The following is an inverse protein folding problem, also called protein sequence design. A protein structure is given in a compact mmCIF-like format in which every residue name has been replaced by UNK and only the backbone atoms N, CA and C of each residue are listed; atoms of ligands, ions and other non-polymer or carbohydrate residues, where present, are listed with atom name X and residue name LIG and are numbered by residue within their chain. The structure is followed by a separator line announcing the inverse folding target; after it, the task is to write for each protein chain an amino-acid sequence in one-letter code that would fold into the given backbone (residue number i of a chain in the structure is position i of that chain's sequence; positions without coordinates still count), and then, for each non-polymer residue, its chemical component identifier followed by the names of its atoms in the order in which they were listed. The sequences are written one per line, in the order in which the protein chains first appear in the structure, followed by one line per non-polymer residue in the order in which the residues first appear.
data_IF_693258242223
#
_entry.id   IF_693258242223
#
_cell.length_a   1.000
_cell.length_b   1.000
_cell.length_c   1.000
_cell.angle_alpha   90.00
_cell.angle_beta   90.00
_cell.angle_gamma   90.00
#
_symmetry.space_group_name_H-M   'P 1'
#
loop_
_entity.id
_entity.type
_entity.pdbx_description
1 polymer ?
#
# COMPACT_ATOMS: atom_id res chain seq x y z
N UNK A 1 -42.57 34.75 -6.35
CA UNK A 1 -41.89 35.23 -5.56
C UNK A 1 -42.09 35.02 -4.28
N UNK A 2 -40.93 33.67 -3.79
CA UNK A 2 -40.56 33.58 -2.27
C UNK A 2 -39.80 34.81 -1.70
N UNK A 3 -40.48 35.30 -0.50
CA UNK A 3 -39.97 36.46 -0.29
C UNK A 3 -38.60 36.24 0.50
N UNK A 4 -37.43 37.05 0.50
CA UNK A 4 -36.21 36.53 1.16
C UNK A 4 -35.92 36.41 2.69
N UNK A 5 -37.40 36.36 3.40
CA UNK A 5 -37.64 36.39 4.35
C UNK A 5 -37.67 34.48 4.37
N UNK A 6 -38.17 33.69 3.51
CA UNK A 6 -38.48 32.58 3.37
C UNK A 6 -37.22 32.08 3.12
N UNK A 7 -36.37 32.56 2.45
CA UNK A 7 -34.62 31.93 2.17
C UNK A 7 -34.01 31.84 3.40
N UNK A 8 -33.68 33.00 3.98
CA UNK A 8 -33.08 32.80 4.98
C UNK A 8 -33.58 32.31 6.46
N UNK A 9 -34.87 31.56 6.34
CA UNK A 9 -35.46 30.65 7.48
C UNK A 9 -34.78 29.24 7.06
N UNK A 10 -35.08 29.28 5.81
CA UNK A 10 -34.62 27.58 5.09
C UNK A 10 -33.53 27.26 5.66
N UNK A 11 -32.49 28.38 5.40
CA UNK A 11 -31.05 27.99 5.21
C UNK A 11 -30.72 27.94 6.70
N UNK A 12 -30.82 28.60 8.09
CA UNK A 12 -30.94 28.59 9.50
C UNK A 12 -31.59 27.29 9.71
N UNK A 13 -32.68 27.03 9.12
CA UNK A 13 -32.88 25.16 9.41
C UNK A 13 -31.49 24.18 8.97
N UNK A 14 -31.65 24.49 8.09
CA UNK A 14 -30.54 23.34 7.13
C UNK A 14 -29.07 23.40 7.92
N UNK A 15 -28.76 24.93 8.83
CA UNK A 15 -27.56 24.68 9.27
C UNK A 15 -27.47 24.17 10.49
N UNK A 16 -29.22 23.90 11.29
CA UNK A 16 -29.22 23.77 12.47
C UNK A 16 -29.38 21.60 12.62
N UNK A 17 -29.74 21.27 10.92
CA UNK A 17 -29.93 19.79 10.33
C UNK A 17 -28.22 19.07 10.65
N UNK A 18 -27.50 20.47 10.13
CA UNK A 18 -26.29 20.35 10.12
C UNK A 18 -25.13 20.17 11.09
N UNK A 19 -25.52 20.94 11.98
CA UNK A 19 -24.79 21.16 13.35
C UNK A 19 -24.84 19.82 14.04
N UNK A 20 -26.52 19.38 14.30
CA UNK A 20 -27.28 17.84 14.97
C UNK A 20 -27.05 16.50 14.30
N UNK A 21 -26.26 16.85 13.20
CA UNK A 21 -25.51 15.46 12.65
C UNK A 21 -24.17 15.25 12.85
N UNK A 22 -23.58 16.66 13.28
CA UNK A 22 -22.28 16.38 13.38
C UNK A 22 -22.24 16.00 15.08
N UNK A 23 -22.85 16.48 15.70
CA UNK A 23 -22.87 16.45 17.12
C UNK A 23 -23.31 14.71 17.40
N UNK A 24 -23.81 14.29 16.69
CA UNK A 24 -24.50 12.67 16.68
C UNK A 24 -22.86 11.33 16.36
N UNK A 25 -22.62 12.06 15.21
CA UNK A 25 -21.10 11.50 14.12
C UNK A 25 -20.43 11.50 15.72
N UNK A 26 -19.88 12.44 16.19
CA UNK A 26 -18.78 12.69 17.62
C UNK A 26 -19.33 12.11 18.63
N UNK A 27 -20.52 12.05 18.99
CA UNK A 27 -20.86 11.01 19.90
C UNK A 27 -20.84 9.53 19.46
N UNK A 28 -20.79 9.39 18.19
CA UNK A 28 -20.83 7.74 17.86
C UNK A 28 -19.32 7.12 17.50
N UNK A 29 -18.43 8.49 16.97
CA UNK A 29 -16.97 8.45 17.02
C UNK A 29 -16.01 7.78 18.43
N UNK A 30 -16.89 8.40 19.47
CA UNK A 30 -16.28 8.93 20.90
C UNK A 30 -16.92 7.29 21.03
N UNK A 31 -18.11 6.62 21.14
CA UNK A 31 -18.76 5.52 21.23
C UNK A 31 -17.59 4.29 20.75
N UNK A 32 -17.01 4.44 19.62
CA UNK A 32 -16.05 3.77 18.74
C UNK A 32 -14.68 3.69 19.50
N UNK A 33 -14.39 4.41 19.83
CA UNK A 33 -13.02 4.40 20.40
C UNK A 33 -13.31 4.00 21.97
N UNK A 34 -14.38 4.12 22.79
CA UNK A 34 -14.69 3.17 24.10
C UNK A 34 -14.37 1.73 23.80
N UNK A 35 -14.93 1.16 22.80
CA UNK A 35 -15.45 -0.18 22.45
C UNK A 35 -14.26 -0.82 21.87
N UNK A 36 -12.90 -0.37 21.68
CA UNK A 36 -11.76 -0.84 21.06
C UNK A 36 -10.43 -0.81 22.09
N UNK A 37 -10.66 -0.07 23.20
CA UNK A 37 -9.82 -0.30 24.64
C UNK A 37 -9.18 -1.46 24.70
N UNK A 38 -7.85 -1.69 24.43
CA UNK A 38 -7.22 -2.83 24.71
C UNK A 38 -7.40 -3.45 25.84
N UNK A 39 -7.73 -4.51 26.54
CA UNK A 39 -7.98 -5.15 27.51
C UNK A 39 -6.68 -5.10 28.54
N UNK A 40 -6.60 -4.46 29.82
CA UNK A 40 -5.50 -4.48 30.20
C UNK A 40 -4.56 -5.63 30.82
N UNK A 41 -3.95 -5.75 29.57
CA UNK A 41 -2.00 -6.70 30.00
C UNK A 41 -2.14 -6.42 31.51
N UNK A 42 -2.56 -8.17 32.14
CA UNK A 42 -1.66 -8.02 33.56
C UNK A 42 -0.60 -7.50 33.61
N UNK A 43 -0.23 -7.16 34.50
CA UNK A 43 0.88 -6.19 34.64
C UNK A 43 1.99 -7.78 35.45
N UNK A 44 3.39 -7.46 35.12
CA UNK A 44 4.35 -7.80 35.24
C UNK A 44 4.32 -8.46 36.76
N UNK A 45 4.59 -9.82 37.37
CA UNK A 45 4.66 -10.16 39.02
C UNK A 45 5.79 -9.31 39.63
N UNK A 46 5.41 -8.83 40.56
CA UNK A 46 7.01 -8.07 41.70
C UNK A 46 7.64 -9.25 42.29
N UNK A 47 8.89 -8.94 41.72
CA UNK A 47 9.93 -9.73 42.44
C UNK A 47 10.53 -8.59 42.94
N UNK A 48 10.59 -8.38 44.19
CA UNK A 48 11.22 -7.00 44.95
C UNK A 48 12.81 -7.86 45.22
N UNK A 49 13.86 -6.82 44.28
CA UNK A 49 15.04 -6.81 44.32
C UNK A 49 15.67 -5.32 45.34
N UNK A 50 15.93 -5.82 46.78
CA UNK A 50 16.01 -5.09 48.00
C UNK A 50 18.03 -4.35 47.28
N UNK A 51 17.43 -3.00 47.08
CA UNK A 51 19.11 -1.91 46.83
C UNK A 51 18.36 -0.84 47.58
N UNK A 52 19.49 0.06 48.62
CA UNK A 52 19.40 0.66 49.43
C UNK A 52 19.73 2.26 48.87
N UNK A 53 18.65 3.43 49.10
CA UNK A 53 19.19 4.66 48.83
C UNK A 53 19.63 5.24 50.55
N UNK A 54 20.71 5.68 50.44
CA UNK A 54 21.09 7.06 51.54
C UNK A 54 21.42 7.91 50.44
N UNK A 55 20.95 8.78 51.49
CA UNK A 55 20.65 10.24 51.21
C UNK A 55 21.78 10.86 51.68
N UNK A 56 22.54 12.15 50.93
CA UNK A 56 22.90 13.03 51.98
C UNK A 56 24.09 13.96 50.74
N UNK A 57 23.33 15.59 50.65
CA UNK A 57 24.16 16.85 50.94
C UNK A 57 25.37 16.79 50.01
N UNK A 58 25.32 18.31 49.75
CA UNK A 58 26.64 19.28 49.16
C UNK A 58 27.63 19.05 48.76
N UNK A 59 28.29 20.32 48.22
CA UNK A 59 29.40 20.60 47.64
C UNK A 59 29.40 22.16 47.39
N UNK A 60 29.30 23.11 47.79
CA UNK A 60 29.82 24.10 47.30
C UNK A 60 31.25 24.42 46.84
N UNK A 61 31.78 24.55 46.09
CA UNK A 61 33.67 25.06 46.04
C UNK A 61 33.61 25.89 44.35
N UNK A 62 34.37 27.00 44.50
CA UNK A 62 34.61 28.06 43.73
C UNK A 62 36.07 27.77 42.94
N UNK A 63 35.28 27.66 41.59
CA UNK A 63 36.88 28.43 40.10
C UNK A 63 38.15 27.55 40.45
N UNK A 64 38.78 28.05 39.24
CA UNK A 64 38.29 28.58 37.66
C UNK A 64 39.65 27.83 36.60
N UNK A 65 39.00 27.93 35.29
CA UNK A 65 40.06 27.91 33.90
C UNK A 65 41.03 26.78 33.91
N UNK A 66 40.82 26.32 32.45
CA UNK A 66 40.97 26.55 31.48
C UNK A 66 40.56 25.01 30.41
N UNK A 67 40.68 25.41 29.04
CA UNK A 67 40.16 24.01 28.24
C UNK A 67 40.67 23.08 27.70
N UNK A 68 40.21 21.80 27.57
CA UNK A 68 41.19 20.37 26.57
C UNK A 68 39.95 19.98 25.70
N UNK A 69 40.30 19.76 24.21
CA UNK A 69 39.38 19.55 23.19
C UNK A 69 39.41 17.81 23.44
N UNK A 70 38.21 17.06 23.22
CA UNK A 70 38.62 15.45 23.50
C UNK A 70 37.54 15.47 21.76
N UNK A 71 38.12 15.16 20.99
CA UNK A 71 37.16 14.57 19.71
C UNK A 71 36.12 13.43 20.04
N UNK A 72 35.55 13.07 20.26
CA UNK A 72 34.21 12.09 19.58
C UNK A 72 34.30 11.30 18.89
N UNK A 73 35.14 9.92 18.97
CA UNK A 73 35.20 9.07 18.13
C UNK A 73 33.74 8.54 17.49
N UNK A 74 32.70 8.83 15.65
CA UNK A 74 31.70 8.23 15.72
C UNK A 74 32.18 7.46 15.17
N UNK A 75 31.69 6.01 15.58
CA UNK A 75 31.76 4.67 14.12
C UNK A 75 30.37 5.32 12.93
N UNK A 76 31.17 5.16 11.96
CA UNK A 76 30.25 4.99 10.87
C UNK A 76 30.85 3.70 10.36
N UNK A 77 29.69 2.23 10.13
CA UNK A 77 29.25 1.47 9.27
C UNK A 77 28.80 1.87 8.08
N UNK A 78 29.12 1.98 6.83
CA UNK A 78 28.88 1.63 5.86
C UNK A 78 28.35 0.32 4.85
N UNK A 79 27.06 0.12 4.80
CA UNK A 79 26.42 -0.49 4.10
C UNK A 79 26.37 -0.26 2.53
N UNK A 80 27.00 -0.81 1.80
CA UNK A 80 26.75 -0.74 0.34
C UNK A 80 26.01 -1.76 -0.46
N UNK A 81 24.99 -1.02 -0.73
CA UNK A 81 23.59 -1.90 -1.47
C UNK A 81 23.56 -1.37 -3.21
N UNK A 82 24.15 -2.22 -3.72
CA UNK A 82 24.22 -1.92 -5.15
C UNK A 82 22.18 -2.02 -5.52
N UNK A 83 21.61 -1.06 -6.37
CA UNK A 83 20.83 -1.08 -6.92
C UNK A 83 20.93 -1.41 -8.58
N UNK A 84 20.56 -2.63 -8.91
CA UNK A 84 20.67 -3.52 -10.00
C UNK A 84 19.47 -3.13 -10.97
N UNK A 85 18.78 -2.24 -11.83
CA UNK A 85 18.29 -2.54 -12.95
C UNK A 85 17.41 -3.63 -13.78
N UNK A 86 16.60 -3.81 -13.63
CA UNK A 86 16.05 -5.17 -14.72
C UNK A 86 14.06 -4.78 -14.58
N UNK A 87 14.15 -3.95 -15.66
CA UNK A 87 12.77 -4.09 -15.93
C UNK A 87 12.68 -4.89 -17.59
N UNK A 88 11.30 -5.98 -17.42
CA UNK A 88 10.39 -6.02 -18.28
C UNK A 88 10.03 -7.66 -18.36
N UNK A 89 8.76 -7.31 -18.60
CA UNK A 89 7.88 -9.16 -18.55
C UNK A 89 7.18 -9.81 -19.44
N UNK A 90 6.72 -11.14 -18.98
CA UNK A 90 6.00 -11.41 -20.33
C UNK A 90 6.11 -13.43 -19.40
N UNK A 91 5.14 -13.52 -19.22
CA UNK A 91 3.80 -14.17 -19.85
C UNK A 91 2.37 -14.68 -18.84
N UNK A 92 1.71 -14.02 -19.03
CA UNK A 92 0.06 -14.43 -18.35
C UNK A 92 -1.04 -14.16 -19.27
N UNK A 93 -0.65 -15.35 -20.54
CA UNK A 93 -1.73 -15.03 -21.91
C UNK A 93 -1.51 -16.60 -22.48
N UNK A 94 -2.07 -17.72 -21.69
CA UNK A 94 -2.06 -19.09 -22.77
C UNK A 94 -3.25 -19.74 -21.38
N UNK A 95 -4.24 -19.66 -20.92
CA UNK A 95 -5.18 -20.46 -20.67
C UNK A 95 -6.58 -20.58 -20.54
N UNK A 96 -7.04 -20.18 -21.95
CA UNK A 96 -8.55 -19.67 -21.93
C UNK A 96 -8.48 -19.71 -23.74
N UNK A 97 -7.97 -20.99 -24.23
CA UNK A 97 -7.87 -21.46 -25.74
C UNK A 97 -8.01 -22.99 -25.52
N UNK A 98 -8.96 -23.42 -24.67
CA UNK A 98 -9.43 -24.83 -24.94
C UNK A 98 -10.88 -25.01 -24.40
N UNK A 99 -11.69 -24.72 -25.34
CA UNK A 99 -13.17 -24.86 -25.22
C UNK A 99 -14.03 -24.33 -26.29
N UNK A 100 -13.35 -24.14 -27.67
CA UNK A 100 -13.87 -23.80 -28.61
C UNK A 100 -13.40 -24.83 -30.07
N UNK A 101 -13.56 -26.19 -30.17
CA UNK A 101 -13.22 -26.73 -31.52
C UNK A 101 -14.27 -27.94 -31.17
N UNK A 102 -15.62 -27.39 -32.40
CA UNK A 102 -16.10 -28.08 -32.83
C UNK A 102 -17.63 -27.96 -33.47
N UNK A 103 -17.08 -26.79 -34.96
CA UNK A 103 -17.89 -26.36 -36.14
C UNK A 103 -16.93 -27.06 -36.90
N UNK A 104 -17.21 -27.66 -38.21
CA UNK A 104 -16.62 -28.13 -39.16
C UNK A 104 -16.66 -26.35 -40.20
N UNK A 105 -15.97 -25.84 -40.97
CA UNK A 105 -15.65 -24.70 -42.30
C UNK A 105 -16.45 -24.98 -43.28
N UNK A 106 -17.50 -24.62 -43.79
CA UNK A 106 -18.31 -24.58 -44.60
C UNK A 106 -18.02 -23.41 -45.85
N UNK A 107 -17.32 -23.50 -46.70
CA UNK A 107 -16.82 -22.35 -47.91
C UNK A 107 -18.12 -21.27 -48.15
N UNK A 108 -17.35 -20.22 -48.53
CA UNK A 108 -18.31 -18.88 -48.53
C UNK A 108 -18.94 -18.94 -50.16
N UNK A 109 -19.95 -18.06 -50.06
CA UNK A 109 -20.20 -17.77 -51.13
C UNK A 109 -20.75 -15.81 -51.09
N UNK A 110 -20.08 -15.47 -52.19
CA UNK A 110 -20.34 -13.68 -52.25
C UNK A 110 -22.16 -14.05 -52.51
N UNK A 111 -22.68 -12.65 -52.24
CA UNK A 111 -22.83 -12.04 -52.98
C UNK A 111 -23.58 -10.03 -52.31
N UNK A 112 -22.90 -9.69 -52.56
CA UNK A 112 -23.21 -7.90 -52.52
C UNK A 112 -24.56 -7.70 -51.88
N UNK A 113 -24.05 -6.08 -50.93
CA UNK A 113 -24.89 -4.77 -51.23
C UNK A 113 -25.87 -4.14 -51.13
N UNK A 114 -25.89 -3.01 -49.69
CA UNK A 114 -26.86 -1.88 -50.23
C UNK A 114 -27.34 -1.72 -48.48
N UNK A 115 -27.09 -0.68 -48.30
CA UNK A 115 -27.65 0.84 -47.40
C UNK A 115 -28.40 0.85 -45.84
N UNK A 116 -27.79 1.39 -45.38
CA UNK A 116 -28.18 3.28 -44.43
C UNK A 116 -28.81 2.56 -43.03
N UNK A 117 -28.27 2.87 -41.99
CA UNK A 117 -28.62 3.54 -40.96
C UNK A 117 -29.59 3.27 -39.76
N UNK A 118 -29.13 2.97 -38.31
CA UNK A 118 -29.53 3.23 -36.98
C UNK A 118 -31.01 2.57 -36.32
N UNK A 119 -30.68 1.91 -35.08
CA UNK A 119 -29.66 2.13 -34.21
C UNK A 119 -29.77 0.57 -33.29
N UNK A 120 -28.95 0.45 -32.84
CA UNK A 120 -28.69 -0.67 -31.94
C UNK A 120 -29.39 -1.08 -30.76
N UNK A 121 -30.36 -1.71 -30.91
CA UNK A 121 -30.75 -2.75 -30.03
C UNK A 121 -30.26 -3.93 -29.41
N UNK A 122 -30.08 -4.02 -28.22
CA UNK A 122 -29.37 -5.62 -27.56
C UNK A 122 -30.54 -6.39 -27.64
N UNK A 123 -30.21 -7.61 -28.82
CA UNK A 123 -30.88 -8.55 -28.91
C UNK A 123 -30.45 -9.43 -28.13
N UNK A 124 -31.45 -9.67 -26.64
CA UNK A 124 -30.85 -11.21 -26.03
C UNK A 124 -31.34 -12.22 -26.78
N UNK A 125 -30.09 -12.67 -27.06
CA UNK A 125 -30.41 -14.30 -27.89
C UNK A 125 -31.20 -15.12 -26.53
N UNK A 126 -32.65 -15.31 -26.84
CA UNK A 126 -33.02 -16.20 -26.38
C UNK A 126 -32.97 -17.66 -27.41
N UNK A 127 -32.27 -18.49 -26.45
CA UNK A 127 -32.35 -20.05 -27.09
C UNK A 127 -33.91 -20.11 -27.59
N UNK A 128 -34.62 -20.40 -28.71
CA UNK A 128 -35.52 -21.14 -29.01
C UNK A 128 -35.19 -22.70 -28.30
N UNK A 129 -36.09 -22.85 -27.41
CA UNK A 129 -36.06 -24.13 -26.46
C UNK A 129 -36.80 -24.93 -27.28
N UNK A 130 -37.48 -24.97 -28.55
CA UNK A 130 -38.41 -25.95 -29.43
C UNK A 130 -37.96 -27.64 -29.34
N UNK A 131 -38.61 -28.08 -28.09
CA UNK A 131 -38.40 -29.58 -27.69
C UNK A 131 -38.99 -30.32 -28.53
N UNK A 132 -39.09 -30.65 -29.81
CA UNK A 132 -39.63 -31.10 -30.57
C UNK A 132 -40.09 -32.91 -29.23
N UNK A 133 -41.46 -32.98 -28.75
CA UNK A 133 -41.49 -33.93 -27.79
C UNK A 133 -42.20 -35.17 -28.30
N UNK A 134 -42.15 -35.34 -29.66
CA UNK A 134 -42.65 -36.09 -30.83
C UNK A 134 -41.93 -37.72 -31.02
N UNK A 135 -40.44 -37.40 -30.62
CA UNK A 135 -39.91 -38.77 -30.81
C UNK A 135 -39.42 -39.28 -29.24
N UNK A 136 -39.51 -38.85 -28.13
CA UNK A 136 -39.19 -39.42 -26.59
C UNK A 136 -39.57 -40.16 -25.98
N UNK A 137 -40.71 -40.97 -26.76
CA UNK A 137 -41.87 -41.69 -25.80
C UNK A 137 -41.70 -42.99 -25.55
N UNK A 138 -40.27 -43.79 -26.45
CA UNK A 138 -40.14 -45.40 -26.12
C UNK A 138 -38.77 -46.02 -25.95
N UNK A 139 -37.82 -44.50 -25.57
CA UNK A 139 -36.46 -45.34 -25.77
C UNK A 139 -35.74 -45.11 -24.70
N UNK A 140 -35.96 -43.65 -23.69
CA UNK A 140 -35.28 -43.27 -22.63
C UNK A 140 -35.50 -42.85 -21.31
N UNK A 141 -36.89 -43.65 -20.62
CA UNK A 141 -37.27 -43.68 -19.44
C UNK A 141 -36.29 -44.70 -18.41
N UNK A 142 -35.60 -45.65 -18.78
CA UNK A 142 -34.78 -46.64 -18.18
C UNK A 142 -33.23 -45.52 -17.95
N UNK A 143 -33.00 -44.88 -18.70
CA UNK A 143 -31.65 -44.17 -18.93
C UNK A 143 -31.60 -42.94 -17.69
N UNK A 144 -32.91 -42.24 -17.61
CA UNK A 144 -32.47 -41.00 -16.82
C UNK A 144 -32.71 -41.38 -15.31
N UNK A 145 -33.66 -42.64 -15.23
CA UNK A 145 -33.59 -43.18 -13.69
C UNK A 145 -32.03 -43.67 -13.10
N UNK A 146 -31.52 -44.24 -14.10
CA UNK A 146 -30.38 -44.51 -13.99
C UNK A 146 -29.22 -43.56 -13.48
N UNK A 147 -29.40 -42.66 -14.50
CA UNK A 147 -28.24 -41.73 -14.56
C UNK A 147 -28.64 -40.74 -12.93
N UNK A 148 -30.02 -40.68 -12.46
CA UNK A 148 -30.38 -40.19 -11.36
C UNK A 148 -29.49 -40.75 -9.78
N UNK A 149 -29.73 -42.44 -10.26
CA UNK A 149 -29.57 -43.09 -9.12
C UNK A 149 -27.69 -42.94 -8.90
N UNK A 150 -26.95 -42.92 -10.34
CA UNK A 150 -24.94 -42.57 -10.30
C UNK A 150 -25.15 -41.91 -9.90
N UNK A 151 -25.74 -39.99 -10.09
CA UNK A 151 -25.47 -38.77 -9.75
C UNK A 151 -25.08 -38.94 -8.33
N UNK A 152 -26.56 -39.74 -7.74
CA UNK A 152 -26.70 -39.79 -5.86
C UNK A 152 -26.03 -40.46 -5.05
N UNK A 153 -25.08 -41.44 -6.12
CA UNK A 153 -24.19 -42.29 -5.67
C UNK A 153 -22.83 -41.29 -5.83
N UNK A 154 -22.82 -40.86 -6.59
CA UNK A 154 -21.30 -39.54 -6.77
C UNK A 154 -21.27 -38.66 -5.48
N UNK A 155 -22.57 -37.99 -5.61
CA UNK A 155 -22.99 -37.14 -4.18
C UNK A 155 -23.07 -37.61 -3.00
N UNK A 156 -22.84 -38.78 -2.81
CA UNK A 156 -22.34 -39.63 -1.44
C UNK A 156 -20.81 -39.69 -0.81
N UNK A 157 -20.66 -40.21 -2.32
CA UNK A 157 -18.83 -40.46 -2.01
C UNK A 157 -18.17 -39.03 -2.03
N UNK A 158 -18.94 -38.12 -2.37
CA UNK A 158 -17.95 -36.44 -2.36
C UNK A 158 -18.45 -36.18 -0.61
N UNK A 159 -19.38 -36.41 -0.56
CA UNK A 159 -20.20 -36.05 1.30
C UNK A 159 -18.77 -36.71 2.09
N UNK A 160 -18.82 -38.85 1.55
CA UNK A 160 -17.83 -38.79 2.04
C UNK A 160 -16.27 -38.16 2.58
N UNK A 161 -16.07 -37.72 1.04
CA UNK A 161 -14.85 -37.17 1.23
C UNK A 161 -14.55 -35.78 1.81
N UNK A 162 -15.88 -35.10 1.47
CA UNK A 162 -15.35 -34.02 2.30
C UNK A 162 -15.39 -34.16 3.88
N UNK A 163 -16.10 -35.10 4.38
CA UNK A 163 -15.78 -35.57 5.90
C UNK A 163 -14.70 -35.73 6.30
N UNK A 164 -13.62 -36.83 5.56
CA UNK A 164 -12.24 -37.43 5.31
C UNK A 164 -11.20 -35.90 5.39
N UNK A 165 -11.43 -34.39 4.93
CA UNK A 165 -10.81 -33.60 4.67
C UNK A 165 -10.58 -33.06 5.85
N UNK A 166 -12.28 -33.01 6.33
CA UNK A 166 -12.07 -31.88 7.58
C UNK A 166 -11.13 -32.76 8.96
N UNK A 167 -10.63 -33.67 9.06
CA UNK A 167 -10.04 -34.82 10.17
C UNK A 167 -8.71 -34.82 10.46
N UNK A 168 -8.24 -34.25 9.39
CA UNK A 168 -6.32 -34.30 9.40
C UNK A 168 -6.05 -32.54 9.23
N UNK A 169 -5.52 -32.30 11.12
CA UNK A 169 -4.66 -31.82 11.08
C UNK A 169 -3.72 -31.59 10.48
N UNK A 170 -2.70 -30.64 9.73
CA UNK A 170 -1.49 -30.78 9.11
C UNK A 170 -0.23 -30.63 10.32
N UNK A 171 0.60 -31.59 10.35
CA UNK A 171 1.34 -31.42 11.19
C UNK A 171 2.67 -31.15 10.73
N UNK A 172 2.99 -30.08 11.28
CA UNK A 172 4.42 -29.16 10.60
C UNK A 172 5.27 -29.67 11.83
N UNK A 173 6.62 -30.01 11.12
CA UNK A 173 7.62 -29.71 12.50
C UNK A 173 8.04 -28.92 12.92
N UNK A 174 8.99 -28.17 13.50
CA UNK A 174 9.40 -27.23 13.64
C UNK A 174 10.67 -26.72 13.71
N UNK A 175 10.93 -25.40 12.37
CA UNK A 175 12.41 -24.77 12.32
C UNK A 175 13.72 -25.16 12.78
N UNK A 176 14.39 -26.03 12.26
CA UNK A 176 15.54 -25.56 12.93
C UNK A 176 16.56 -24.46 11.88
N UNK A 177 17.47 -23.55 12.79
CA UNK A 177 18.52 -22.83 12.31
C UNK A 177 18.30 -21.79 11.45
N UNK A 178 18.78 -20.69 12.02
CA UNK A 178 18.16 -19.34 10.87
C UNK A 178 18.85 -18.96 9.80
N UNK A 179 19.01 -17.71 8.94
CA UNK A 179 19.60 -17.93 7.42
C UNK A 179 18.73 -18.32 6.38
N UNK A 180 17.44 -18.53 6.57
CA UNK A 180 16.51 -18.72 4.93
C UNK A 180 15.09 -18.40 5.31
N UNK A 181 14.85 -17.42 6.06
CA UNK A 181 13.63 -16.68 6.49
C UNK A 181 13.07 -16.16 5.05
N UNK A 182 13.43 -15.58 4.11
CA UNK A 182 12.62 -14.95 2.92
C UNK A 182 11.92 -16.42 2.31
N UNK A 183 13.01 -17.29 2.16
CA UNK A 183 12.51 -18.20 0.77
C UNK A 183 10.91 -18.97 1.33
N UNK A 184 11.28 -19.08 3.24
CA UNK A 184 10.24 -19.85 4.06
C UNK A 184 9.17 -18.75 3.84
N UNK A 185 9.02 -17.64 3.71
CA UNK A 185 8.44 -16.69 3.95
C UNK A 185 6.88 -16.72 2.50
N UNK A 186 7.75 -16.50 1.39
CA UNK A 186 7.51 -16.79 0.06
C UNK A 186 6.91 -18.66 -0.26
N UNK A 187 7.30 -19.25 0.23
CA UNK A 187 6.81 -20.48 0.62
C UNK A 187 5.75 -20.69 1.21
N UNK A 188 5.40 -20.10 2.39
CA UNK A 188 4.03 -19.93 3.50
C UNK A 188 3.16 -19.18 2.70
N UNK A 189 3.67 -18.14 1.83
CA UNK A 189 2.75 -16.94 1.18
C UNK A 189 2.22 -18.24 0.07
N UNK A 190 2.72 -18.95 -0.94
CA UNK A 190 2.26 -19.53 -1.99
C UNK A 190 1.41 -20.68 -1.12
N UNK A 191 1.52 -21.62 -0.17
CA UNK A 191 0.69 -22.46 0.42
C UNK A 191 -0.39 -22.01 0.75
N UNK A 192 -0.45 -20.54 1.31
CA UNK A 192 -1.58 -19.59 1.77
C UNK A 192 -2.51 -19.34 1.02
N UNK A 193 -2.01 -19.26 -0.38
CA UNK A 193 -2.61 -18.66 -1.68
C UNK A 193 -3.61 -20.28 -2.56
N UNK A 194 -2.82 -21.25 -2.12
CA UNK A 194 -3.18 -22.50 -2.75
C UNK A 194 -4.24 -22.93 -1.65
N UNK A 195 -4.12 -22.82 -0.45
CA UNK A 195 -5.45 -22.89 0.88
C UNK A 195 -6.46 -22.38 0.38
N UNK A 196 -6.23 -21.66 -0.04
CA UNK A 196 -7.31 -20.04 -0.59
C UNK A 196 -8.22 -20.62 -1.68
N UNK A 197 -7.19 -20.94 -2.50
CA UNK A 197 -7.84 -21.31 -3.68
C UNK A 197 -9.25 -22.43 -3.54
N UNK A 198 -8.00 -23.88 -3.25
CA UNK A 198 -9.39 -24.67 -2.20
C UNK A 198 -10.23 -24.17 -1.57
N UNK A 199 -10.46 -23.16 -0.61
CA UNK A 199 -11.29 -23.14 -0.20
C UNK A 199 -12.90 -22.56 -1.10
N UNK A 200 -12.32 -21.32 -1.84
CA UNK A 200 -12.97 -21.02 -3.11
C UNK A 200 -13.70 -22.16 -3.67
N UNK A 201 -12.58 -23.01 -4.34
CA UNK A 201 -13.09 -24.02 -5.25
C UNK A 201 -14.18 -25.21 -4.43
N UNK A 202 -13.71 -25.31 -3.14
CA UNK A 202 -14.74 -26.12 -2.65
C UNK A 202 -16.12 -25.54 -2.49
N UNK A 203 -16.28 -24.13 -1.97
CA UNK A 203 -17.27 -23.52 -1.82
C UNK A 203 -18.53 -23.00 -3.28
N UNK A 204 -17.37 -23.15 -4.44
CA UNK A 204 -17.98 -23.40 -5.66
C UNK A 204 -19.01 -24.26 -5.61
N UNK A 205 -18.09 -25.84 -5.11
CA UNK A 205 -18.54 -26.90 -5.38
C UNK A 205 -19.82 -26.94 -4.94
N UNK A 206 -19.67 -26.88 -3.63
CA UNK A 206 -20.86 -27.06 -2.79
C UNK A 206 -22.18 -26.35 -3.06
N UNK A 207 -21.95 -25.16 -3.73
CA UNK A 207 -22.81 -24.06 -4.21
C UNK A 207 -24.11 -25.07 -5.78
N UNK A 208 -22.42 -25.33 -6.55
CA UNK A 208 -23.18 -26.21 -7.44
C UNK A 208 -23.89 -27.33 -7.46
N UNK A 209 -23.79 -28.26 -6.48
CA UNK A 209 -24.24 -29.25 -5.57
C UNK A 209 -25.29 -28.92 -5.00
N UNK A 210 -26.10 -27.89 -4.58
CA UNK A 210 -27.26 -27.05 -4.21
C UNK A 210 -27.58 -26.39 -5.25
N UNK A 211 -27.26 -26.25 -6.92
CA UNK A 211 -28.09 -26.00 -7.80
C UNK A 211 -28.68 -27.57 -8.40
N UNK A 212 -27.54 -28.21 -8.44
CA UNK A 212 -28.32 -29.74 -8.96
C UNK A 212 -29.23 -30.23 -8.15
N UNK A 213 -29.10 -30.61 -6.67
CA UNK A 213 -30.43 -30.64 -6.17
C UNK A 213 -31.44 -30.12 -6.08
N UNK A 214 -31.84 -28.74 -6.38
CA UNK A 214 -33.14 -28.06 -7.12
C UNK A 214 -33.34 -28.33 -8.27
N UNK A 215 -32.47 -28.63 -9.32
CA UNK A 215 -32.98 -28.98 -10.54
C UNK A 215 -33.42 -30.72 -10.60
N UNK A 216 -33.00 -31.30 -9.74
CA UNK A 216 -33.49 -32.59 -9.11
C UNK A 216 -35.00 -33.11 -8.52
N UNK A 217 -35.05 -32.22 -7.61
CA UNK A 217 -36.32 -31.65 -7.10
C UNK A 217 -37.20 -31.00 -7.68
N UNK A 218 -37.10 -30.32 -8.58
CA UNK A 218 -37.95 -29.56 -9.73
C UNK A 218 -38.01 -31.11 -10.69
N UNK A 219 -37.44 -31.54 -11.44
CA UNK A 219 -37.64 -33.37 -12.14
C UNK A 219 -38.69 -34.03 -11.41
N UNK A 220 -38.27 -34.53 -10.34
CA UNK A 220 -39.19 -35.07 -9.21
C UNK A 220 -40.51 -34.66 -9.31
N UNK A 221 -40.47 -33.39 -8.95
CA UNK A 221 -41.85 -32.49 -8.83
C UNK A 221 -42.72 -32.58 -10.29
N UNK A 222 -42.21 -32.61 -11.38
CA UNK A 222 -42.67 -32.93 -12.40
C UNK A 222 -43.26 -34.05 -13.04
N UNK A 223 -42.39 -35.02 -12.02
CA UNK A 223 -42.95 -36.73 -12.35
C UNK A 223 -44.40 -36.81 -11.43
N UNK A 224 -44.28 -36.22 -10.49
CA UNK A 224 -45.17 -36.60 -9.09
C UNK A 224 -46.58 -35.49 -10.30
N UNK A 225 -46.62 -34.37 -10.43
CA UNK A 225 -46.96 -33.76 -11.57
C UNK A 225 -48.04 -34.48 -12.45
N UNK A 226 -47.47 -34.86 -13.14
CA UNK A 226 -47.50 -35.65 -14.76
C UNK A 226 -48.09 -37.09 -13.92
N UNK A 227 -47.92 -37.81 -12.98
CA UNK A 227 -48.26 -39.24 -12.56
C UNK A 227 -50.22 -39.11 -12.07
N UNK A 228 -50.25 -37.72 -11.40
CA UNK A 228 -51.70 -37.53 -11.26
C UNK A 228 -52.68 -38.75 -10.82
N UNK A 229 -53.67 -38.16 -10.50
CA UNK A 229 -55.60 -38.57 -10.66
C UNK A 229 -55.51 -39.65 -11.26
N UNK A 230 -56.07 -40.98 -11.05
CA UNK A 230 -56.23 -42.11 -12.46
C UNK A 230 -57.42 -41.38 -12.81
N UNK A 231 -58.19 -40.56 -12.19
CA UNK A 231 -59.41 -39.88 -12.54
C UNK A 231 -59.62 -39.06 -13.33
N UNK A 232 -58.53 -38.62 -13.95
CA UNK A 232 -57.91 -36.96 -15.03
C UNK A 232 -57.67 -38.09 -15.85
N UNK A 233 -58.12 -37.47 -17.49
CA UNK A 233 -57.55 -37.40 -18.62
C UNK A 233 -56.03 -37.14 -18.50
N UNK A 234 -55.54 -38.06 -18.99
CA UNK A 234 -53.42 -37.38 -19.68
C UNK A 234 -53.56 -36.36 -20.04
N UNK A 235 -54.73 -36.13 -21.28
CA UNK A 235 -54.26 -34.76 -21.62
C UNK A 235 -54.73 -33.20 -20.74
N UNK A 236 -55.99 -33.49 -19.94
CA UNK A 236 -56.10 -32.46 -19.12
C UNK A 236 -54.81 -32.16 -18.11
N UNK A 237 -53.64 -33.45 -17.63
CA UNK A 237 -53.56 -33.19 -16.72
C UNK A 237 -52.09 -32.40 -17.45
N UNK A 238 -51.52 -32.62 -18.82
CA UNK A 238 -50.66 -32.20 -19.68
C UNK A 238 -51.09 -30.32 -19.78
N UNK A 239 -51.98 -30.15 -20.36
CA UNK A 239 -52.61 -28.96 -20.00
C UNK A 239 -52.59 -28.25 -18.95
N UNK A 240 -52.89 -28.69 -17.25
CA UNK A 240 -52.44 -28.20 -16.18
C UNK A 240 -51.05 -27.73 -16.22
N UNK A 241 -50.43 -28.87 -16.61
CA UNK A 241 -49.05 -28.63 -15.89
C UNK A 241 -48.48 -27.48 -17.03
N UNK A 242 -49.18 -27.41 -18.56
CA UNK A 242 -48.39 -26.56 -19.37
C UNK A 242 -48.68 -25.01 -19.14
N UNK A 243 -50.26 -25.04 -18.35
CA UNK A 243 -50.22 -23.87 -18.27
C UNK A 243 -49.68 -22.86 -16.67
N UNK A 244 -49.29 -23.53 -15.99
CA UNK A 244 -48.35 -23.64 -14.37
C UNK A 244 -47.37 -23.17 -14.99
N UNK A 245 -46.57 -24.03 -15.92
CA UNK A 245 -45.27 -23.50 -16.54
C UNK A 245 -45.21 -22.38 -17.44
N UNK A 246 -46.38 -21.77 -18.03
CA UNK A 246 -46.60 -20.52 -18.49
C UNK A 246 -46.98 -19.64 -17.40
N UNK A 247 -47.36 -19.58 -16.39
CA UNK A 247 -47.41 -18.56 -15.23
C UNK A 247 -45.79 -18.45 -14.40
N UNK A 248 -45.45 -19.72 -14.16
CA UNK A 248 -43.60 -19.96 -13.45
C UNK A 248 -43.15 -18.70 -14.42
N UNK A 249 -42.71 -19.36 -15.92
CA UNK A 249 -42.42 -18.37 -16.83
C UNK A 249 -42.12 -16.76 -16.90
N UNK A 250 -43.62 -16.20 -16.91
CA UNK A 250 -44.21 -15.25 -16.54
C UNK A 250 -43.42 -14.63 -14.98
N UNK A 251 -43.73 -15.08 -14.06
CA UNK A 251 -43.16 -14.77 -12.90
C UNK A 251 -41.27 -14.82 -12.58
N UNK A 252 -41.38 -15.96 -13.46
CA UNK A 252 -39.34 -15.84 -13.53
C UNK A 252 -39.02 -14.69 -14.15
N UNK A 253 -39.74 -14.15 -15.32
CA UNK A 253 -39.33 -13.22 -16.70
C UNK A 253 -39.37 -11.57 -15.71
N UNK A 254 -40.69 -11.95 -14.63
CA UNK A 254 -40.58 -10.33 -14.10
C UNK A 254 -39.79 -10.30 -12.79
N UNK A 255 -39.33 -11.45 -11.90
CA UNK A 255 -38.27 -11.64 -11.04
C UNK A 255 -37.22 -11.06 -11.62
N UNK A 256 -36.84 -11.82 -12.98
CA UNK A 256 -35.65 -10.96 -13.53
C UNK A 256 -35.00 -10.27 -14.36
N UNK A 257 -37.03 -8.98 -14.40
CA UNK A 257 -36.33 -7.69 -14.83
C UNK A 257 -36.56 -6.51 -13.30
N UNK A 258 -37.36 -7.22 -12.71
CA UNK A 258 -36.84 -6.80 -11.18
C UNK A 258 -35.01 -6.88 -10.76
N UNK A 259 -34.76 -8.20 -10.90
CA UNK A 259 -33.18 -8.40 -10.27
C UNK A 259 -32.23 -7.04 -11.86
N UNK A 260 -32.57 -7.26 -12.66
CA UNK A 260 -32.30 -6.22 -13.72
C UNK A 260 -31.92 -5.07 -13.14
N UNK A 261 -32.84 -4.66 -12.73
CA UNK A 261 -33.08 -3.31 -12.56
C UNK A 261 -32.63 -2.62 -10.91
N UNK A 262 -32.82 -3.91 -10.25
CA UNK A 262 -31.79 -3.51 -8.54
C UNK A 262 -30.24 -3.80 -8.93
N UNK A 263 -29.93 -4.54 -9.98
CA UNK A 263 -28.89 -4.31 -9.93
C UNK A 263 -27.76 -3.32 -10.74
N UNK A 264 -28.77 -2.51 -11.75
CA UNK A 264 -28.25 -1.28 -12.23
C UNK A 264 -27.88 -0.09 -11.10
N UNK A 265 -29.35 0.05 -10.72
CA UNK A 265 -29.53 1.03 -8.96
C UNK A 265 -28.10 0.43 -8.59
N UNK A 266 -27.91 -0.92 -8.06
CA UNK A 266 -26.88 -0.96 -7.34
C UNK A 266 -25.45 -0.51 -7.64
N UNK A 267 -25.14 -0.64 -9.41
CA UNK A 267 -23.86 -0.25 -9.77
C UNK A 267 -24.16 1.42 -9.97
N UNK A 268 -25.05 1.90 -10.15
CA UNK A 268 -25.20 3.50 -10.17
C UNK A 268 -24.33 3.65 -8.55
N UNK A 269 -25.44 3.36 -7.70
CA UNK A 269 -24.95 3.45 -6.15
C UNK A 269 -23.62 3.88 -6.07
N UNK A 270 -23.03 1.96 -6.36
CA UNK A 270 -21.58 2.01 -6.12
C UNK A 270 -20.55 2.62 -6.50
N UNK A 271 -21.10 3.52 -8.26
CA UNK A 271 -19.96 4.54 -8.78
C UNK A 271 -19.88 6.17 -7.87
N UNK A 272 -21.34 6.13 -7.22
CA UNK A 272 -21.47 7.61 -6.40
C UNK A 272 -20.75 7.22 -5.47
N UNK A 273 -20.85 5.70 -4.58
CA UNK A 273 -20.10 5.68 -3.64
C UNK A 273 -18.65 6.20 -3.72
N UNK A 274 -18.06 5.40 -4.50
CA UNK A 274 -16.76 5.84 -5.01
C UNK A 274 -16.23 7.40 -5.22
N UNK A 275 -17.45 7.96 -5.77
CA UNK A 275 -16.80 9.36 -6.13
C UNK A 275 -16.91 10.12 -5.37
N UNK A 276 -17.74 10.22 -4.04
CA UNK A 276 -17.96 10.70 -2.72
C UNK A 276 -16.70 10.16 -2.03
N UNK A 277 -16.23 9.32 -2.04
CA UNK A 277 -14.76 8.73 -1.27
C UNK A 277 -13.24 9.38 -1.81
N UNK A 278 -13.71 9.65 -3.15
CA UNK A 278 -12.28 10.32 -3.82
C UNK A 278 -12.32 11.95 -3.29
N UNK A 279 -13.82 12.47 -3.14
CA UNK A 279 -13.78 13.91 -2.45
C UNK A 279 -13.06 13.90 -1.39
N UNK A 280 -13.65 12.96 -0.41
CA UNK A 280 -12.76 13.02 1.28
C UNK A 280 -12.00 12.71 1.01
N UNK A 281 -11.07 11.78 0.12
CA UNK A 281 -10.01 11.21 0.27
C UNK A 281 -9.05 12.51 -0.01
N UNK A 282 -9.47 13.12 -1.08
CA UNK A 282 -8.67 14.58 -1.82
C UNK A 282 -9.10 15.69 -0.18
N UNK A 283 -9.95 16.07 0.09
CA UNK A 283 -10.18 17.01 1.42
C UNK A 283 -9.51 16.62 2.59
N UNK A 284 -9.19 15.05 2.62
CA UNK A 284 -8.13 14.63 3.46
C UNK A 284 -6.58 14.96 3.30
N UNK A 285 -6.00 14.67 2.20
CA UNK A 285 -4.89 14.73 1.61
C UNK A 285 -4.45 16.51 1.78
N UNK A 286 -5.68 17.27 1.38
CA UNK A 286 -5.24 18.77 1.83
C UNK A 286 -5.31 19.02 3.47
N UNK A 287 -6.18 18.53 4.16
CA UNK A 287 -6.19 18.66 5.57
C UNK A 287 -4.73 18.31 6.12
N UNK A 288 -4.17 17.47 5.47
CA UNK A 288 -2.67 16.96 5.94
C UNK A 288 -1.70 17.76 5.55
N UNK A 289 -1.78 18.61 3.98
CA UNK A 289 -1.01 19.63 3.88
C UNK A 289 -1.52 20.87 4.93
N UNK A 290 -2.06 21.46 4.78
CA UNK A 290 -2.54 22.12 5.91
C UNK A 290 -1.73 21.87 7.37
N UNK A 291 -1.61 21.33 7.98
CA UNK A 291 -1.39 20.57 9.14
C UNK A 291 -0.01 20.80 9.37
N UNK A 292 0.43 20.21 8.06
CA UNK A 292 2.44 20.62 7.87
C UNK A 292 2.47 21.97 7.51
N UNK A 293 1.89 22.97 6.88
CA UNK A 293 1.93 24.09 7.04
C UNK A 293 2.10 24.34 7.85
N UNK A 294 1.39 24.55 9.23
CA UNK A 294 0.98 24.88 10.44
C UNK A 294 2.00 24.66 11.23
N UNK A 295 2.50 23.50 11.04
CA UNK A 295 3.48 22.98 12.16
C UNK A 295 4.45 23.65 11.75
N UNK A 296 5.19 23.59 10.30
CA UNK A 296 6.44 25.04 10.04
C UNK A 296 6.22 26.33 10.31
N UNK A 297 5.08 26.81 10.07
CA UNK A 297 5.35 28.46 10.32
C UNK A 297 4.96 28.46 12.35
N UNK A 298 4.33 27.42 12.94
CA UNK A 298 4.77 27.41 14.43
C UNK A 298 6.41 26.91 14.85
N UNK A 299 6.97 26.77 14.41
CA UNK A 299 8.23 26.56 14.26
C UNK A 299 8.85 28.09 14.13
N UNK A 300 8.84 28.23 12.45
CA UNK A 300 9.46 29.62 11.99
C UNK A 300 9.23 30.93 13.11
N UNK A 301 7.59 30.88 14.39
CA UNK A 301 7.53 32.06 15.22
C UNK A 301 8.29 31.37 16.06
N UNK A 302 8.57 29.94 16.75
CA UNK A 302 9.09 29.81 17.92
C UNK A 302 10.73 30.29 17.77
N UNK A 303 11.36 29.83 16.38
CA UNK A 303 12.52 30.69 16.32
C UNK A 303 12.97 32.17 16.17
N UNK A 304 11.62 32.43 15.64
CA UNK A 304 11.95 34.55 15.81
C UNK A 304 11.89 34.62 16.87
N UNK A 305 10.99 34.05 17.80
CA UNK A 305 10.78 34.80 19.41
C UNK A 305 12.29 34.37 20.18
N UNK A 306 12.99 33.13 19.76
CA UNK A 306 13.87 32.84 20.43
C UNK A 306 14.76 33.71 19.81
N UNK A 307 15.07 34.49 19.29
CA UNK A 307 15.96 35.32 18.57
C UNK A 307 15.60 37.02 19.20
N UNK A 308 14.33 37.06 19.14
CA UNK A 308 14.01 38.35 19.56
C UNK A 308 14.60 38.44 20.93
N UNK A 309 14.00 37.29 21.92
CA UNK A 309 14.22 36.88 23.34
C UNK A 309 15.89 37.21 23.67
N UNK A 310 16.75 36.67 22.38
CA UNK A 310 18.34 37.06 22.72
C UNK A 310 18.40 38.40 22.46
N UNK A 311 17.99 38.80 21.41
CA UNK A 311 18.17 40.16 21.23
C UNK A 311 17.70 41.28 22.08
N UNK A 312 16.77 41.11 22.85
CA UNK A 312 16.28 41.88 24.06
C UNK A 312 17.15 41.84 25.51
N UNK A 313 17.49 40.51 25.75
CA UNK A 313 18.84 39.88 26.47
C UNK A 313 20.14 41.24 26.40
N UNK A 314 20.52 41.14 25.24
CA UNK A 314 21.35 42.12 24.61
C UNK A 314 21.40 43.35 24.87
N UNK A 315 20.36 44.12 24.69
CA UNK A 315 19.88 45.36 24.79
C UNK A 315 19.58 45.47 26.32
N UNK A 316 19.58 44.65 27.39
CA UNK A 316 19.43 44.45 28.78
C UNK A 316 20.76 44.84 29.47
N UNK A 317 21.09 44.13 28.70
CA UNK A 317 22.65 43.91 28.90
C UNK A 317 24.01 45.10 28.45
N UNK A 318 23.20 45.53 27.78
CA UNK A 318 24.08 47.22 27.29
C UNK A 318 24.26 47.87 28.50
N UNK A 319 25.30 48.19 29.01
CA UNK A 319 25.08 49.20 29.83
C UNK A 319 24.67 50.19 29.44
N UNK A 320 23.88 51.49 30.57
CA UNK A 320 23.58 52.19 29.80
C UNK A 320 24.91 53.35 29.51
N UNK A 321 24.36 54.18 28.33
CA UNK A 321 25.65 55.16 27.87
C UNK A 321 26.09 56.17 28.84
N UNK A 322 26.03 56.04 29.93
CA UNK A 322 27.24 56.83 30.92
C UNK A 322 28.15 56.10 31.12
N UNK A 323 29.40 57.00 30.22
CA UNK A 323 31.02 56.69 31.04
C UNK A 323 31.44 55.62 30.64
N UNK A 324 31.61 55.02 29.13
CA UNK A 324 32.52 54.36 28.88
C UNK A 324 33.42 55.14 27.53
N UNK A 325 34.53 56.04 28.45
CA UNK A 325 35.75 56.90 27.47
C UNK A 325 36.48 55.05 26.78
N UNK A 326 36.17 55.22 25.75
CA UNK A 326 36.33 53.92 25.02
C UNK A 326 37.68 54.82 24.08
N UNK A 327 39.30 55.04 24.66
CA UNK A 327 40.18 55.01 23.93
C UNK A 327 40.34 53.97 22.43
N UNK A 328 39.45 54.75 21.78
CA UNK A 328 39.63 54.08 20.34
C UNK A 328 41.08 53.68 19.65
N UNK A 329 41.32 52.82 19.38
CA UNK A 329 42.79 52.44 18.46
C UNK A 329 42.95 53.81 17.30
N UNK A 330 43.73 53.88 17.06
CA UNK A 330 43.99 55.00 15.53
C UNK A 330 43.26 54.75 15.09
N UNK A 331 42.54 55.41 13.80
CA UNK A 331 41.57 54.87 13.15
C UNK A 331 42.56 54.67 11.44
N UNK A 332 43.71 54.71 11.43
CA UNK A 332 44.74 53.96 10.48
C UNK A 332 45.05 52.81 11.18
N UNK A 333 45.07 51.77 12.04
CA UNK A 333 45.53 50.85 11.91
C UNK A 333 43.71 49.94 11.93
N UNK A 334 43.00 50.37 12.71
CA UNK A 334 41.57 49.49 12.09
C UNK A 334 40.84 49.92 10.26
N UNK A 335 41.52 50.99 10.01
CA UNK A 335 41.36 50.89 8.61
C UNK A 335 42.31 50.09 7.72
N UNK A 336 43.40 49.41 8.38
CA UNK A 336 44.57 48.98 7.84
C UNK A 336 43.76 47.04 8.03
N UNK A 337 43.68 46.95 8.74
CA UNK A 337 42.29 45.49 9.26
C UNK A 337 41.64 45.63 8.48
N UNK A 338 40.34 46.57 8.49
CA UNK A 338 39.08 46.55 7.66
C UNK A 338 39.69 46.40 6.05
N UNK A 339 40.87 46.81 5.48
CA UNK A 339 40.88 46.85 4.28
C UNK A 339 41.37 45.09 4.34
N UNK A 340 42.22 44.36 4.85
CA UNK A 340 42.97 43.24 5.14
C UNK A 340 41.51 41.93 4.69
N UNK A 341 40.69 42.43 6.16
CA UNK A 341 39.27 41.16 6.35
C UNK A 341 38.67 41.60 4.91
N UNK A 342 38.24 42.53 3.88
CA UNK A 342 37.48 42.46 2.96
C UNK A 342 38.05 42.24 2.05
N UNK A 343 39.22 41.59 2.03
CA UNK A 343 40.10 41.25 0.98
C UNK A 343 39.94 39.94 1.21
N UNK A 344 40.21 39.20 1.97
CA UNK A 344 39.98 37.79 2.68
C UNK A 344 38.48 37.67 2.23
N UNK A 345 37.46 38.17 2.88
CA UNK A 345 36.29 38.38 2.56
C UNK A 345 35.59 37.68 1.13
N UNK A 346 36.60 38.75 0.31
CA UNK A 346 36.48 38.76 -1.02
C UNK A 346 37.23 37.49 -1.88
N UNK A 347 38.06 36.86 -1.47
CA UNK A 347 38.63 35.78 -1.74
C UNK A 347 37.94 34.17 -1.51
N UNK A 348 37.20 34.42 0.06
CA UNK A 348 36.12 33.66 0.17
C UNK A 348 35.01 33.51 -0.66
N UNK A 349 34.34 34.58 -0.86
CA UNK A 349 33.33 34.90 -1.62
C UNK A 349 33.92 34.11 -3.56
N UNK A 350 34.57 34.64 -3.68
CA UNK A 350 34.93 33.91 -5.35
C UNK A 350 35.00 32.64 -5.07
N UNK A 351 35.62 31.87 -3.75
CA UNK A 351 36.09 30.44 -3.41
C UNK A 351 34.75 29.82 -3.67
N UNK A 352 33.69 30.41 -2.77
CA UNK A 352 32.56 29.71 -2.64
C UNK A 352 31.98 29.61 -3.22
N UNK A 353 31.64 30.88 -4.50
CA UNK A 353 31.04 30.82 -5.78
C UNK A 353 31.51 29.96 -7.27
N UNK A 354 33.00 29.67 -7.37
CA UNK A 354 33.34 28.85 -7.89
C UNK A 354 33.02 27.43 -7.29
N UNK A 355 33.09 27.29 -6.10
CA UNK A 355 32.37 25.76 -5.77
C UNK A 355 30.99 25.50 -5.90
N UNK A 356 30.11 26.62 -5.52
CA UNK A 356 28.84 26.27 -5.89
C UNK A 356 28.21 26.38 -7.52
N UNK A 357 29.09 26.41 -8.61
CA UNK A 357 28.95 26.72 -9.92
C UNK A 357 29.97 25.61 -10.43
N UNK A 358 30.59 24.67 -9.97
CA UNK A 358 30.98 23.74 -10.12
C UNK A 358 30.36 22.58 -10.05
N UNK A 359 30.12 21.59 -10.97
CA UNK A 359 29.87 20.08 -10.55
C UNK A 359 30.31 19.44 -9.81
N UNK A 360 29.58 19.28 -8.84
CA UNK A 360 30.04 18.16 -7.69
C UNK A 360 30.51 16.95 -8.00
N UNK A 361 30.26 16.20 -9.46
CA UNK A 361 31.38 14.91 -10.06
C UNK A 361 32.52 15.80 -10.42
N UNK A 362 32.60 16.43 -11.11
CA UNK A 362 33.58 17.25 -11.64
C UNK A 362 35.19 17.75 -10.33
N UNK A 363 34.51 18.34 -9.17
CA UNK A 363 35.10 18.61 -8.14
C UNK A 363 35.74 17.09 -7.40
N UNK A 364 35.06 15.89 -7.26
CA UNK A 364 35.24 14.90 -6.65
C UNK A 364 36.30 13.85 -7.72
N UNK A 365 35.87 13.90 -9.12
CA UNK A 365 37.23 13.25 -10.08
C UNK A 365 38.50 13.86 -9.88
N UNK A 366 38.77 15.48 -10.04
CA UNK A 366 39.72 16.34 -9.30
C UNK A 366 40.14 15.86 -8.25
N UNK A 367 39.70 15.83 -6.84
CA UNK A 367 40.04 15.08 -6.07
C UNK A 367 40.61 13.70 -5.93
N UNK A 368 39.85 12.97 -6.27
CA UNK A 368 40.02 11.46 -6.08
C UNK A 368 41.69 12.06 -7.19
N UNK A 369 41.97 12.09 -8.17
CA UNK A 369 42.85 11.89 -9.36
C UNK A 369 43.72 12.94 -8.41
N UNK A 370 43.82 14.45 -7.45
CA UNK A 370 45.07 14.37 -6.94
C UNK A 370 45.39 13.67 -5.72
N UNK A 371 44.51 12.72 -5.26
CA UNK A 371 45.03 12.34 -4.04
C UNK A 371 45.21 10.30 -4.60
N UNK A 372 45.11 10.33 -6.03
CA UNK A 372 45.56 9.18 -6.62
C UNK A 372 46.76 9.85 -6.86
N UNK A 373 47.25 10.80 -7.08
CA UNK A 373 48.50 10.99 -7.91
C UNK A 373 49.34 11.00 -6.49
N UNK A 374 48.64 11.72 -5.22
CA UNK A 374 49.86 11.48 -3.91
C UNK A 374 49.83 10.28 -3.74
N UNK A 375 48.74 9.32 -3.76
CA UNK A 375 49.26 7.95 -3.56
C UNK A 375 50.37 7.26 -4.52
N UNK A 376 50.35 7.29 -5.79
CA UNK A 376 51.01 6.99 -6.56
C UNK A 376 52.65 7.11 -6.37
N UNK A 377 52.94 8.48 -6.06
CA UNK A 377 53.94 9.51 -6.13
C UNK A 377 54.50 8.54 -4.58
N UNK A 378 54.19 8.50 -3.59
CA UNK A 378 54.23 7.82 -1.99
C UNK A 378 54.85 6.26 -2.47
N UNK A 379 54.18 5.94 -2.82
CA UNK A 379 53.95 4.10 -3.79
C UNK A 379 55.48 3.89 -4.24
N UNK A 380 55.79 4.88 -5.12
CA UNK A 380 56.84 5.27 -6.17
C UNK A 380 58.15 5.50 -5.16
N UNK A 381 57.94 6.27 -3.95
CA UNK A 381 58.99 6.44 -3.14
C UNK A 381 59.45 4.90 -2.20
N UNK A 382 58.46 4.40 -1.78
CA UNK A 382 58.27 3.45 -1.27
C UNK A 382 59.09 2.26 -1.63
N UNK A 383 58.56 1.83 -3.26
CA UNK A 383 59.54 1.00 -4.04
C UNK A 383 60.76 1.20 -4.06
N UNK A 384 61.24 2.21 -4.75
CA UNK A 384 62.63 2.65 -4.85
C UNK A 384 63.30 2.24 -3.54
N UNK A 385 62.89 2.73 -2.30
CA UNK A 385 63.43 2.26 -1.35
C UNK A 385 63.63 0.55 -0.67
N UNK A 386 62.51 0.17 -1.20
CA UNK A 386 62.47 -1.55 -0.73
C UNK A 386 63.37 -1.94 -2.04
N UNK A 387 63.70 -1.62 -3.49
CA UNK A 387 64.01 -2.23 -4.04
C UNK A 387 65.71 -1.84 -4.29
N UNK A 388 66.22 -1.23 -3.06
CA UNK A 388 67.74 -0.58 -2.67
C UNK A 388 68.37 -1.67 -1.83
N UNK A 389 69.13 -2.39 -2.10
CA UNK A 389 70.05 -2.92 -1.33
C UNK A 389 70.86 -2.22 -0.11
N UNK A 390 71.01 -0.60 -0.40
CA UNK A 390 71.69 0.05 0.62
C UNK A 390 70.65 0.75 1.26
N UNK A 391 70.60 0.62 2.67
CA UNK A 391 70.00 1.25 4.04
C UNK A 391 70.07 2.66 3.93
N UNK A 392 71.07 3.16 3.55
CA UNK A 392 70.92 4.53 3.70
C UNK A 392 69.65 5.51 2.23
N UNK A 393 69.90 4.65 1.21
CA UNK A 393 68.75 5.24 0.16
C UNK A 393 67.03 4.27 0.83
N UNK A 394 67.35 3.47 0.85
CA UNK A 394 65.96 3.17 1.97
C UNK A 394 65.60 3.62 2.71
N UNK A 395 66.41 4.47 3.95
CA UNK A 395 65.70 5.64 4.45
C UNK A 395 65.77 6.98 4.11
N UNK A 396 66.24 6.97 3.15
CA UNK A 396 66.05 8.45 2.72
C UNK A 396 64.71 8.62 1.78
N UNK A 397 64.86 7.40 0.65
CA UNK A 397 63.33 7.38 0.52
C UNK A 397 61.94 7.21 1.20
N UNK A 398 61.75 6.88 2.40
CA UNK A 398 61.09 6.99 3.13
C UNK A 398 60.37 8.21 4.18
N UNK A 399 61.62 9.03 4.33
CA UNK A 399 60.96 10.10 4.57
C UNK A 399 60.93 11.11 3.21
N UNK A 400 61.84 10.91 2.12
CA UNK A 400 60.47 11.56 0.87
C UNK A 400 59.35 11.27 1.12
N UNK A 401 58.89 10.03 1.14
CA UNK A 401 57.21 9.76 1.05
C UNK A 401 56.90 9.98 2.66
N UNK A 402 57.32 10.33 3.40
CA UNK A 402 56.52 11.09 4.72
C UNK A 402 56.24 12.33 4.90
N UNK A 403 57.56 13.33 3.98
CA UNK A 403 57.97 14.87 3.66
C UNK A 403 56.67 14.94 2.96
N UNK A 404 56.55 14.54 1.97
CA UNK A 404 55.74 14.45 0.75
C UNK A 404 54.45 14.42 1.09
N UNK A 405 53.51 12.85 1.78
CA UNK A 405 52.18 13.19 2.41
C UNK A 405 52.02 14.30 3.84
N UNK A 406 53.22 14.95 3.99
CA UNK A 406 52.73 15.95 5.43
C UNK A 406 52.40 17.29 4.46
N UNK A 407 53.41 17.40 3.39
CA UNK A 407 53.21 18.47 2.61
C UNK A 407 51.52 19.14 1.29
N UNK A 408 51.28 17.64 1.46
CA UNK A 408 50.18 17.45 0.74
C UNK A 408 48.68 17.26 1.22
#
# INVERSE_FOLDING_TARGET
MLDEQDEVTADQQELQKFLALQQDEASVAAKRKRARSPLPVAGPSTKKSLVSYLNNRSCSSSRPFLPNGGIRQGRSHAGFERFGSGWRPIAEAQFWLWLVDLVPPGSPSAYKTGGESDPFIFQHASLPLVLTFGALRRSTAPCLYRAGEQLSRCFTVADLLESSFCRKKPFFPPPKGGEKNSSLTTALEARQREVEQLRSSSQEFVQNKAKYRRIIDQFLALDRALHGSPDQSPLDRFKMVEEELRIAKKDRDAAAEQLSTSSRKIAELTTTLLYQQGIVDKSNALATLQRVRLEELQEEVHRSRGRAAFVEQMIREYPDEGFYEVVLPPLSELKGELVNIRADLRRVATLAHHLYRSDPATVLHHHDRYIGAIIEATVAFLRRGLDSDDPDVEAHNFRLALDYMQSA
#
